data_IF_855158431476
#
_entry.id   IF_855158431476
#
_cell.length_a   1.000
_cell.length_b   1.000
_cell.length_c   1.000
_cell.angle_alpha   90.00
_cell.angle_beta   90.00
_cell.angle_gamma   90.00
#
_symmetry.space_group_name_H-M   'P 1'
#
loop_
_entity.id
_entity.type
_entity.pdbx_description
1 polymer ?
#
# COMPACT_ATOMS: atom_id res chain seq x y z
N UNK A 1 -63.41 40.69 34.93
CA UNK A 1 -63.45 40.28 33.70
C UNK A 1 -62.58 39.12 33.09
N UNK A 2 -63.00 37.75 32.71
CA UNK A 2 -61.81 36.82 32.72
C UNK A 2 -60.94 37.51 31.74
N UNK A 3 -59.36 36.91 31.65
CA UNK A 3 -58.46 36.96 31.13
C UNK A 3 -58.69 36.98 29.66
N UNK A 4 -58.24 37.51 28.59
CA UNK A 4 -58.40 36.89 27.23
C UNK A 4 -57.06 36.31 26.74
N UNK A 5 -56.73 35.53 25.87
CA UNK A 5 -55.47 34.67 25.84
C UNK A 5 -55.60 35.04 24.25
N UNK A 6 -54.38 35.83 23.84
CA UNK A 6 -54.25 35.99 22.31
C UNK A 6 -53.16 34.83 21.95
N UNK A 7 -53.29 34.36 20.68
CA UNK A 7 -52.84 32.46 20.33
C UNK A 7 -52.02 33.59 18.74
N UNK A 8 -50.70 33.89 18.61
CA UNK A 8 -49.96 33.47 17.76
C UNK A 8 -49.50 32.63 16.95
N UNK A 9 -48.83 32.14 15.52
CA UNK A 9 -48.08 31.28 15.12
C UNK A 9 -46.87 32.04 14.68
N UNK A 10 -46.07 31.69 15.23
CA UNK A 10 -44.54 32.20 14.94
C UNK A 10 -44.21 30.74 13.78
N UNK A 11 -44.06 31.48 12.32
CA UNK A 11 -43.41 30.60 11.68
C UNK A 11 -41.95 29.97 11.45
N UNK A 12 -41.55 28.64 12.46
CA UNK A 12 -40.70 28.41 12.39
C UNK A 12 -39.18 28.43 11.37
N UNK A 13 -38.44 29.44 11.38
CA UNK A 13 -37.18 29.85 10.40
C UNK A 13 -36.52 28.43 9.77
N UNK A 14 -37.00 28.08 8.51
CA UNK A 14 -36.33 27.28 7.95
C UNK A 14 -34.59 27.03 8.08
N UNK A 15 -34.57 26.09 8.41
CA UNK A 15 -32.80 26.12 8.63
C UNK A 15 -31.80 26.57 7.39
N UNK A 16 -31.20 27.00 7.58
CA UNK A 16 -30.49 27.73 6.33
C UNK A 16 -29.95 26.57 5.31
N UNK A 17 -30.47 25.94 4.09
CA UNK A 17 -29.80 24.58 3.55
C UNK A 17 -28.04 24.87 3.89
N UNK A 18 -27.79 23.25 4.05
CA UNK A 18 -26.60 23.13 4.60
C UNK A 18 -25.59 23.03 2.85
N UNK A 19 -25.20 23.95 3.43
CA UNK A 19 -23.97 24.61 2.11
C UNK A 19 -23.12 23.20 1.68
N UNK A 20 -23.51 22.85 -0.14
CA UNK A 20 -23.12 21.83 -0.63
C UNK A 20 -20.99 21.95 -0.77
N UNK A 21 -20.61 21.75 0.35
CA UNK A 21 -19.06 21.19 0.63
C UNK A 21 -18.41 20.78 -0.78
N UNK A 22 -17.94 21.88 -1.54
CA UNK A 22 -17.43 22.19 -2.75
C UNK A 22 -16.02 22.19 -3.00
N UNK A 23 -15.37 21.08 -1.94
CA UNK A 23 -13.88 20.66 -2.00
C UNK A 23 -14.36 19.31 -2.62
N UNK A 24 -12.89 18.84 -3.19
CA UNK A 24 -12.68 17.76 -3.62
C UNK A 24 -12.47 16.01 -2.54
N UNK A 25 -12.67 15.68 -2.76
CA UNK A 25 -12.84 14.36 -1.99
C UNK A 25 -11.45 13.63 -1.29
N UNK A 26 -10.19 14.65 -2.01
CA UNK A 26 -8.82 14.76 -1.24
C UNK A 26 -8.97 15.88 -0.12
N UNK A 27 -9.26 17.03 -0.46
CA UNK A 27 -9.06 17.58 0.80
C UNK A 27 -9.66 17.47 1.72
N UNK A 28 -11.16 16.95 1.55
CA UNK A 28 -12.54 16.61 2.40
C UNK A 28 -11.43 15.37 3.52
N UNK A 29 -11.11 14.65 2.86
CA UNK A 29 -10.85 12.92 3.16
C UNK A 29 -9.22 13.06 3.75
N UNK A 30 -8.46 13.19 3.53
CA UNK A 30 -6.80 13.71 3.57
C UNK A 30 -6.44 14.72 4.44
N UNK A 31 -6.67 15.38 5.28
CA UNK A 31 -6.15 16.69 5.68
C UNK A 31 -4.50 16.81 6.24
N UNK A 32 -4.16 15.36 6.14
CA UNK A 32 -2.54 15.52 5.98
C UNK A 32 -1.90 15.59 4.33
N UNK A 33 -2.45 15.43 3.63
CA UNK A 33 -1.84 15.93 2.31
C UNK A 33 -1.46 14.48 1.33
N UNK A 34 -1.23 13.11 2.50
CA UNK A 34 -0.90 11.85 2.06
C UNK A 34 -2.00 10.83 1.37
N UNK A 35 -1.35 10.54 0.49
CA UNK A 35 -2.74 8.90 0.27
C UNK A 35 -2.21 7.91 0.53
N UNK A 36 -2.79 6.77 0.88
CA UNK A 36 -2.89 5.62 1.09
C UNK A 36 -2.61 4.51 -0.22
N UNK A 37 -2.04 4.00 -0.35
CA UNK A 37 -2.31 2.73 -1.40
C UNK A 37 -3.22 2.17 -2.17
N UNK A 38 -4.18 2.00 -0.61
CA UNK A 38 -5.38 1.68 -1.15
C UNK A 38 -6.54 3.04 -1.15
N UNK A 39 -5.99 4.43 -1.64
CA UNK A 39 -6.76 5.23 -1.96
C UNK A 39 -6.59 5.49 -3.14
N UNK A 40 -5.57 5.02 -4.12
CA UNK A 40 -5.14 4.68 -5.47
C UNK A 40 -5.77 3.46 -6.02
N UNK A 41 -5.39 2.35 -5.36
CA UNK A 41 -6.28 1.07 -5.67
C UNK A 41 -8.12 0.68 -6.02
N UNK A 42 -8.66 1.23 -4.56
CA UNK A 42 -9.93 0.94 -4.02
C UNK A 42 -11.02 1.68 -5.42
N UNK A 43 -10.89 2.50 -6.16
CA UNK A 43 -11.62 3.12 -7.33
C UNK A 43 -11.31 2.30 -8.32
N UNK A 44 -10.65 1.58 -8.72
CA UNK A 44 -10.69 0.44 -9.75
C UNK A 44 -11.28 -0.69 -10.01
N UNK A 45 -12.09 -0.99 -8.77
CA UNK A 45 -13.21 -1.53 -9.03
C UNK A 45 -14.47 -0.83 -9.20
N UNK A 46 -14.87 -0.01 -8.10
CA UNK A 46 -15.82 0.84 -8.36
C UNK A 46 -15.90 2.63 -8.29
N UNK A 47 -15.22 3.29 -8.76
CA UNK A 47 -15.21 4.69 -8.21
C UNK A 47 -16.53 5.16 -6.99
N UNK A 48 -17.66 4.96 -8.20
CA UNK A 48 -19.07 5.20 -7.00
C UNK A 48 -18.35 4.86 -5.71
N UNK A 49 -19.00 3.08 -5.95
CA UNK A 49 -18.54 2.76 -4.26
C UNK A 49 -17.18 2.49 -3.42
N UNK A 50 -16.27 3.69 -4.08
CA UNK A 50 -15.21 4.08 -3.24
C UNK A 50 -15.55 5.32 -2.46
N UNK A 51 -16.43 6.12 -3.20
CA UNK A 51 -16.69 7.46 -2.92
C UNK A 51 -18.16 7.21 -2.06
N UNK A 52 -18.73 6.41 -1.93
CA UNK A 52 -19.94 6.39 -1.04
C UNK A 52 -19.06 5.68 -0.27
N UNK A 53 -18.32 4.86 0.17
CA UNK A 53 -17.33 4.61 1.17
C UNK A 53 -16.75 5.40 1.99
N UNK A 54 -16.13 6.39 1.51
CA UNK A 54 -15.86 8.17 2.13
C UNK A 54 -16.63 8.94 2.64
N UNK A 55 -18.01 9.08 1.81
CA UNK A 55 -19.07 9.29 2.87
C UNK A 55 -19.54 9.13 3.95
N UNK A 56 -19.79 7.65 3.55
CA UNK A 56 -20.60 7.19 4.67
C UNK A 56 -19.28 6.72 5.69
N UNK A 57 -18.36 7.48 5.85
CA UNK A 57 -16.98 7.70 6.61
C UNK A 57 -16.45 6.17 7.30
N UNK A 58 -16.90 4.83 6.12
CA UNK A 58 -15.90 3.45 6.45
C UNK A 58 -15.25 3.02 7.51
N UNK A 59 -14.34 4.05 7.74
CA UNK A 59 -13.37 4.47 8.86
C UNK A 59 -13.27 4.49 10.09
N UNK A 60 -14.84 5.24 10.08
CA UNK A 60 -15.73 4.75 11.68
C UNK A 60 -16.31 3.86 12.36
N UNK A 61 -16.28 3.35 13.49
CA UNK A 61 -17.06 2.37 13.98
C UNK A 61 -18.63 2.71 13.64
N UNK A 62 -19.23 1.46 13.20
CA UNK A 62 -20.87 1.65 13.01
C UNK A 62 -21.62 2.00 13.24
N UNK A 63 -21.28 2.41 14.93
CA UNK A 63 -22.27 3.44 15.98
C UNK A 63 -21.84 4.69 14.94
N UNK A 64 -21.13 5.44 14.82
CA UNK A 64 -20.60 6.87 14.43
C UNK A 64 -20.55 7.09 12.57
N UNK A 65 -20.79 6.25 11.97
CA UNK A 65 -21.13 6.27 10.94
C UNK A 65 -23.19 7.23 10.54
N UNK A 66 -22.63 8.37 9.61
CA UNK A 66 -23.83 8.55 9.52
C UNK A 66 -24.80 7.52 9.22
N UNK A 67 -26.24 8.07 9.04
CA UNK A 67 -27.37 7.22 8.32
C UNK A 67 -28.03 8.01 7.00
N UNK A 68 -27.92 8.60 6.89
CA UNK A 68 -27.89 8.81 5.10
C UNK A 68 -26.42 9.96 5.05
N UNK A 69 -26.37 10.33 4.18
CA UNK A 69 -25.61 11.24 3.31
C UNK A 69 -25.60 11.70 1.79
N UNK A 70 -25.37 13.00 1.53
CA UNK A 70 -25.64 13.63 0.31
C UNK A 70 -24.76 13.16 -0.68
N UNK A 71 -24.83 12.58 -1.50
CA UNK A 71 -24.24 12.06 -3.05
C UNK A 71 -23.72 13.19 -3.83
N UNK A 72 -22.65 13.05 -4.38
CA UNK A 72 -22.10 14.54 -5.63
C UNK A 72 -23.40 14.81 -6.22
N UNK A 73 -24.48 14.34 -6.66
CA UNK A 73 -25.31 14.68 -7.39
C UNK A 73 -26.33 15.74 -6.11
N UNK A 74 -26.30 15.68 -5.28
CA UNK A 74 -27.60 16.41 -4.66
C UNK A 74 -28.64 15.61 -3.63
N UNK A 75 -28.85 14.32 -4.22
CA UNK A 75 -29.38 13.24 -3.90
C UNK A 75 -29.16 12.69 -2.06
N UNK A 76 -29.81 12.88 -1.41
CA UNK A 76 -29.66 11.98 -0.47
C UNK A 76 -30.07 10.36 -0.51
N UNK A 77 -28.95 10.36 0.72
CA UNK A 77 -28.85 8.65 0.33
C UNK A 77 -29.18 7.66 1.80
N UNK A 78 -30.04 7.47 1.71
CA UNK A 78 -30.09 6.29 2.80
C UNK A 78 -29.29 5.56 3.09
N UNK A 79 -28.34 5.00 4.34
CA UNK A 79 -27.45 3.69 4.50
C UNK A 79 -27.89 2.58 5.01
N UNK A 80 -27.71 1.36 4.26
CA UNK A 80 -28.26 0.21 4.28
C UNK A 80 -27.31 -0.40 5.49
N UNK A 81 -27.86 -0.20 7.17
CA UNK A 81 -27.03 -0.46 8.34
C UNK A 81 -26.32 -1.88 8.41
N UNK A 82 -27.36 -2.89 7.63
CA UNK A 82 -27.43 -3.93 7.92
C UNK A 82 -26.03 -4.73 7.16
N UNK A 83 -26.11 -4.02 5.58
CA UNK A 83 -25.32 -4.43 4.30
C UNK A 83 -23.68 -3.93 5.16
N UNK A 84 -23.94 -2.74 5.98
CA UNK A 84 -22.77 -2.38 6.54
C UNK A 84 -22.28 -2.56 7.39
N UNK A 85 -22.79 -3.53 8.57
CA UNK A 85 -22.82 -4.37 9.44
C UNK A 85 -22.32 -5.78 8.85
N UNK A 86 -22.76 -5.99 8.05
CA UNK A 86 -21.74 -7.73 6.95
C UNK A 86 -21.00 -7.10 6.62
N UNK A 87 -20.63 -6.57 5.94
CA UNK A 87 -19.51 -5.67 5.83
C UNK A 87 -18.56 -5.40 6.31
N UNK A 88 -18.23 -4.86 7.61
CA UNK A 88 -17.76 -4.91 9.03
C UNK A 88 -17.09 -6.07 9.37
N UNK A 89 -18.28 -6.90 9.69
CA UNK A 89 -18.01 -8.16 9.76
C UNK A 89 -17.06 -9.01 9.03
N UNK A 90 -17.25 -9.15 8.03
CA UNK A 90 -16.12 -9.09 6.81
C UNK A 90 -14.99 -9.09 6.99
N UNK A 91 -15.13 -7.72 7.17
CA UNK A 91 -13.44 -6.76 7.55
C UNK A 91 -12.43 -7.04 8.45
N UNK A 92 -13.40 -7.03 9.53
CA UNK A 92 -12.86 -7.82 10.69
C UNK A 92 -12.18 -8.73 10.60
N UNK A 93 -12.81 -10.09 10.20
CA UNK A 93 -12.51 -11.50 10.24
C UNK A 93 -10.82 -11.07 8.97
N UNK A 94 -10.72 -10.54 7.64
CA UNK A 94 -9.79 -10.81 7.18
C UNK A 94 -8.35 -9.49 7.98
N UNK A 95 -8.78 -8.35 8.65
CA UNK A 95 -7.58 -8.10 9.78
C UNK A 95 -7.39 -8.99 10.83
N UNK A 96 -8.44 -9.90 11.72
CA UNK A 96 -8.02 -10.59 12.41
C UNK A 96 -7.10 -11.82 11.99
N UNK A 97 -6.80 -12.23 10.79
CA UNK A 97 -6.36 -13.20 10.14
C UNK A 97 -4.53 -12.45 9.82
N UNK A 98 -4.65 -11.30 9.61
CA UNK A 98 -2.97 -10.66 9.23
C UNK A 98 -2.70 -10.42 11.26
N UNK A 99 -3.41 -10.18 11.70
CA UNK A 99 -3.29 -9.75 13.32
C UNK A 99 -2.60 -10.95 13.89
N UNK A 100 -3.27 -12.33 13.19
CA UNK A 100 -2.40 -13.66 13.40
C UNK A 100 -1.47 -13.94 13.01
N UNK A 101 -1.20 -13.71 11.79
CA UNK A 101 -0.11 -13.89 11.14
C UNK A 101 1.31 -12.65 11.73
N UNK A 102 0.74 -12.03 11.44
CA UNK A 102 1.87 -10.88 12.40
C UNK A 102 2.15 -11.23 13.69
N UNK A 103 1.23 -11.70 14.25
CA UNK A 103 1.56 -11.80 15.99
C UNK A 103 2.63 -13.14 16.46
N UNK A 104 2.40 -14.25 14.91
CA UNK A 104 3.29 -15.62 14.47
C UNK A 104 5.06 -15.06 14.53
N UNK A 105 4.99 -13.89 13.72
CA UNK A 105 6.71 -13.37 13.82
C UNK A 105 6.81 -12.37 15.05
N UNK A 106 6.07 -11.27 15.23
CA UNK A 106 6.45 -10.47 16.54
C UNK A 106 5.39 -10.05 17.65
N UNK A 107 5.79 -11.20 18.51
CA UNK A 107 4.66 -11.30 19.20
C UNK A 107 4.47 -9.90 20.83
N UNK A 108 4.75 -9.04 20.70
CA UNK A 108 4.82 -8.37 21.69
C UNK A 108 5.24 -6.70 20.82
N UNK A 109 4.15 -5.54 20.63
CA UNK A 109 4.63 -4.14 20.07
C UNK A 109 4.13 -3.28 21.30
N UNK A 110 5.00 -2.10 21.39
CA UNK A 110 5.15 -1.71 22.71
C UNK A 110 4.81 -0.59 21.90
N UNK A 111 2.91 0.17 23.02
CA UNK A 111 2.85 1.47 22.33
C UNK A 111 4.12 2.56 22.45
N UNK A 112 3.98 3.34 21.36
CA UNK A 112 5.01 4.40 21.65
C UNK A 112 3.95 5.76 21.70
N UNK A 113 3.96 6.84 22.68
CA UNK A 113 3.62 7.75 22.05
C UNK A 113 3.72 8.47 21.41
N UNK A 114 3.20 9.09 20.65
CA UNK A 114 3.67 10.53 19.26
C UNK A 114 2.98 11.67 19.68
N UNK A 115 3.84 12.75 19.96
CA UNK A 115 3.36 14.60 20.11
C UNK A 115 3.29 15.29 18.86
N UNK A 116 4.42 14.86 17.84
CA UNK A 116 4.80 16.10 16.94
C UNK A 116 4.84 15.19 15.70
N UNK A 117 4.69 15.98 14.52
CA UNK A 117 5.00 15.29 13.25
C UNK A 117 5.80 14.56 12.63
N UNK A 118 7.31 15.19 13.47
CA UNK A 118 8.59 14.34 13.44
C UNK A 118 8.51 12.93 14.11
N UNK A 119 8.27 12.91 15.44
CA UNK A 119 7.74 11.62 15.91
C UNK A 119 7.03 10.69 15.01
N UNK A 120 6.20 11.23 14.90
CA UNK A 120 4.79 10.47 13.92
C UNK A 120 5.71 9.88 12.59
N UNK A 121 6.95 10.16 11.62
CA UNK A 121 7.71 9.92 10.71
C UNK A 121 8.71 9.14 11.23
N UNK A 122 9.52 9.20 12.54
CA UNK A 122 10.54 8.90 12.96
C UNK A 122 9.90 7.74 13.42
N UNK A 123 8.85 7.13 14.20
CA UNK A 123 7.92 5.72 14.40
C UNK A 123 7.51 5.13 13.35
N UNK A 124 7.60 5.86 11.81
CA UNK A 124 7.23 4.96 10.76
C UNK A 124 8.70 4.40 10.42
N UNK A 125 9.79 5.11 10.25
CA UNK A 125 11.13 4.77 10.11
C UNK A 125 11.69 3.80 11.28
N UNK A 126 11.09 3.62 12.33
CA UNK A 126 11.75 2.84 13.59
C UNK A 126 11.61 1.75 13.03
N UNK A 127 9.69 1.25 12.60
CA UNK A 127 9.40 0.58 12.46
C UNK A 127 9.45 -0.46 11.57
N UNK A 128 10.31 0.39 10.55
CA UNK A 128 10.63 0.18 8.97
C UNK A 128 11.94 -0.66 9.53
N UNK A 129 12.88 0.11 10.06
CA UNK A 129 14.21 -0.32 10.53
C UNK A 129 13.92 -1.95 11.33
N UNK A 130 13.36 -1.84 12.19
CA UNK A 130 13.21 -3.41 13.12
C UNK A 130 12.19 -4.02 11.82
N UNK A 131 11.65 -3.87 10.83
CA UNK A 131 11.22 -4.80 9.57
C UNK A 131 12.59 -5.54 8.85
N UNK A 132 13.57 -4.26 8.74
CA UNK A 132 15.23 -4.87 8.16
C UNK A 132 15.78 -5.96 9.06
N UNK A 133 15.69 -5.45 10.24
CA UNK A 133 16.31 -6.34 11.49
C UNK A 133 15.68 -7.39 11.39
N UNK A 134 14.28 -8.02 11.21
CA UNK A 134 13.55 -8.78 11.11
C UNK A 134 14.05 -10.00 10.09
N UNK A 135 13.84 -9.19 8.21
CA UNK A 135 14.62 -9.40 7.33
C UNK A 135 15.83 -10.17 7.84
N UNK A 136 17.07 -9.59 8.34
CA UNK A 136 18.44 -10.05 8.17
C UNK A 136 18.39 -11.74 9.36
N UNK A 137 17.32 -10.90 10.48
CA UNK A 137 17.68 -11.77 11.17
C UNK A 137 16.47 -13.77 11.07
N UNK A 138 15.33 -13.17 10.41
CA UNK A 138 14.89 -14.43 10.37
C UNK A 138 14.24 -14.99 8.76
N UNK A 139 14.96 -13.97 8.01
CA UNK A 139 14.57 -13.85 6.49
C UNK A 139 13.14 -13.58 6.24
N UNK A 140 12.64 -12.73 7.00
CA UNK A 140 10.66 -12.41 6.58
C UNK A 140 10.68 -11.28 7.61
N UNK A 141 9.95 -10.47 7.04
CA UNK A 141 8.99 -9.74 7.60
C UNK A 141 7.45 -9.30 7.69
N UNK A 142 6.64 -8.86 8.48
CA UNK A 142 5.17 -8.47 7.94
C UNK A 142 4.85 -6.83 8.49
N UNK A 143 3.74 -6.81 8.25
CA UNK A 143 3.18 -5.50 7.97
C UNK A 143 4.42 -3.95 8.12
N UNK A 144 4.85 -4.57 7.03
CA UNK A 144 6.30 -2.80 7.02
C UNK A 144 5.67 -1.99 6.56
N UNK A 145 5.72 -0.57 7.11
CA UNK A 145 5.25 0.64 6.20
C UNK A 145 5.74 1.10 5.03
N UNK A 146 5.42 1.50 4.31
CA UNK A 146 6.13 2.15 3.03
C UNK A 146 5.69 3.37 2.58
N UNK A 147 6.61 4.36 2.15
CA UNK A 147 6.19 5.90 1.55
C UNK A 147 6.54 5.68 0.37
N UNK A 148 6.35 6.92 -0.66
CA UNK A 148 7.23 7.60 -1.59
C UNK A 148 6.27 8.22 -2.01
N UNK A 149 6.84 8.72 -3.71
CA UNK A 149 5.86 9.53 -4.44
C UNK A 149 5.49 8.82 -5.57
N UNK A 150 4.47 9.17 -6.46
CA UNK A 150 3.59 8.52 -7.32
C UNK A 150 3.08 9.78 -7.52
N UNK A 151 3.42 10.41 -8.95
CA UNK A 151 3.31 11.52 -9.95
C UNK A 151 3.45 12.71 -9.21
N UNK A 152 4.47 12.64 -8.11
CA UNK A 152 4.42 13.62 -7.17
C UNK A 152 3.87 14.42 -5.66
N UNK A 153 3.02 12.85 -5.73
CA UNK A 153 1.92 12.80 -4.41
C UNK A 153 2.57 12.07 -3.13
N UNK A 154 2.56 11.93 -2.36
CA UNK A 154 2.78 11.46 -1.19
C UNK A 154 1.97 10.39 -0.88
N UNK A 155 2.46 8.81 -1.14
CA UNK A 155 1.59 8.33 -0.71
C UNK A 155 2.32 6.99 0.02
N UNK A 156 1.54 6.61 0.45
CA UNK A 156 2.02 5.52 2.14
C UNK A 156 1.22 4.21 1.84
N UNK A 157 1.81 3.24 2.29
CA UNK A 157 1.29 1.91 2.65
C UNK A 157 1.62 0.77 3.71
N UNK A 158 1.36 -0.57 3.52
CA UNK A 158 1.82 -1.30 4.54
C UNK A 158 1.44 -2.61 3.85
N UNK A 159 3.15 -3.05 3.83
CA UNK A 159 3.48 -4.22 2.78
C UNK A 159 3.12 -5.56 3.89
N UNK A 160 2.35 -6.02 3.47
CA UNK A 160 2.00 -7.39 4.42
C UNK A 160 3.11 -8.19 4.55
N UNK A 161 4.10 -8.56 3.49
CA UNK A 161 5.03 -9.45 3.69
C UNK A 161 6.21 -9.66 2.53
N UNK A 162 7.39 -9.73 3.28
CA UNK A 162 8.51 -9.21 3.06
C UNK A 162 9.41 -10.94 3.34
N UNK A 163 9.69 -11.44 2.19
CA UNK A 163 11.16 -12.49 2.39
C UNK A 163 12.42 -11.98 2.02
N UNK A 164 13.68 -12.70 2.37
CA UNK A 164 14.90 -12.33 1.87
C UNK A 164 15.08 -14.01 2.11
N UNK A 165 15.46 -14.44 1.01
CA UNK A 165 16.13 -15.90 0.69
C UNK A 165 17.41 -15.84 -0.05
N UNK A 166 18.34 -16.74 -0.32
CA UNK A 166 19.66 -16.74 -0.51
C UNK A 166 19.37 -16.98 -2.35
N UNK A 167 20.41 -16.36 -3.19
CA UNK A 167 20.29 -16.58 -4.53
C UNK A 167 20.76 -18.03 -5.16
N UNK A 168 21.11 -19.02 -4.27
CA UNK A 168 21.16 -20.18 -4.62
C UNK A 168 20.11 -21.36 -4.10
N UNK A 169 18.80 -20.74 -2.95
CA UNK A 169 18.25 -22.04 -2.55
C UNK A 169 16.66 -22.12 -3.44
N UNK A 170 17.18 -23.55 -3.96
CA UNK A 170 16.53 -23.78 -5.06
C UNK A 170 15.09 -24.22 -4.61
N UNK A 171 14.40 -23.60 -3.92
CA UNK A 171 13.05 -23.88 -4.22
C UNK A 171 11.83 -22.58 -4.70
N UNK A 172 12.71 -22.21 -5.90
CA UNK A 172 11.71 -21.66 -6.96
C UNK A 172 10.14 -22.04 -6.62
N UNK A 173 9.35 -21.61 -6.38
CA UNK A 173 7.48 -21.96 -6.78
C UNK A 173 7.79 -22.14 -8.16
N UNK A 174 7.32 -23.32 -8.91
CA UNK A 174 7.57 -24.11 -10.13
C UNK A 174 6.16 -22.78 -10.80
N UNK A 175 6.91 -21.89 -11.60
CA UNK A 175 6.51 -21.03 -12.59
C UNK A 175 4.86 -21.62 -13.43
N UNK A 176 4.29 -21.58 -12.90
CA UNK A 176 2.67 -21.54 -13.43
C UNK A 176 2.81 -20.80 -14.28
N UNK A 177 3.18 -21.18 -15.72
CA UNK A 177 2.52 -19.95 -16.70
C UNK A 177 1.27 -20.00 -16.64
N UNK A 178 0.57 -18.94 -15.86
CA UNK A 178 -0.64 -18.71 -16.34
C UNK A 178 -0.90 -18.56 -18.10
N UNK A 179 -0.97 -18.86 -18.59
CA UNK A 179 -1.79 -18.72 -20.50
C UNK A 179 -1.80 -17.48 -20.35
N UNK A 180 -0.81 -16.79 -21.65
CA UNK A 180 -1.01 -15.35 -21.74
C UNK A 180 -2.26 -15.29 -22.23
N UNK A 181 -3.27 -14.45 -21.64
CA UNK A 181 -4.45 -14.30 -22.13
C UNK A 181 -4.78 -12.94 -23.23
N UNK A 182 -4.11 -13.23 -24.29
CA UNK A 182 -4.14 -12.31 -25.51
C UNK A 182 -5.97 -11.69 -25.46
N UNK A 183 -6.22 -10.73 -25.05
CA UNK A 183 -7.61 -10.08 -25.29
C UNK A 183 -8.53 -11.30 -26.87
N UNK A 184 -9.25 -11.98 -26.30
CA UNK A 184 -10.02 -12.61 -27.24
C UNK A 184 -11.30 -11.87 -27.73
N UNK A 185 -11.02 -11.40 -28.88
CA UNK A 185 -12.09 -11.14 -29.59
C UNK A 185 -13.53 -11.70 -30.17
N UNK A 186 -14.51 -11.10 -29.62
CA UNK A 186 -15.81 -11.80 -29.81
C UNK A 186 -15.81 -11.79 -31.44
N UNK A 187 -16.49 -13.29 -31.33
CA UNK A 187 -16.57 -14.40 -32.85
C UNK A 187 -17.91 -13.77 -33.50
N UNK A 188 -18.66 -12.74 -34.64
CA UNK A 188 -19.60 -13.05 -35.37
C UNK A 188 -18.93 -13.53 -36.69
N UNK A 189 -20.02 -14.30 -37.65
CA UNK A 189 -19.65 -15.36 -38.04
C UNK A 189 -19.58 -14.76 -39.84
N UNK A 190 -18.75 -15.52 -40.55
CA UNK A 190 -18.60 -16.28 -41.49
C UNK A 190 -18.78 -15.40 -42.77
N UNK A 191 -17.70 -15.46 -43.92
CA UNK A 191 -18.02 -15.64 -45.44
C UNK A 191 -15.81 -16.37 -45.48
N UNK A 192 -16.11 -17.16 -46.44
CA UNK A 192 -14.86 -17.82 -46.74
C UNK A 192 -14.90 -17.58 -48.77
N UNK A 193 -13.42 -17.31 -48.50
CA UNK A 193 -12.64 -17.41 -50.43
C UNK A 193 -10.96 -17.69 -49.84
N UNK A 194 -10.29 -18.61 -50.41
CA UNK A 194 -8.81 -19.36 -50.39
C UNK A 194 -8.17 -17.94 -51.43
N UNK A 195 -6.71 -19.25 -51.28
CA UNK A 195 -5.66 -18.61 -50.77
C UNK A 195 -4.73 -17.58 -51.31
N UNK A 196 -3.11 -17.37 -50.84
CA UNK A 196 -2.05 -16.75 -51.27
C UNK A 196 -1.00 -16.21 -50.33
N UNK A 197 0.27 -17.25 -50.50
CA UNK A 197 1.48 -16.96 -49.82
C UNK A 197 1.78 -16.30 -49.04
N UNK A 198 2.86 -16.64 -48.37
CA UNK A 198 3.68 -16.40 -47.06
C UNK A 198 5.14 -15.48 -47.15
N UNK A 199 5.08 -14.81 -46.48
CA UNK A 199 6.66 -14.49 -46.19
C UNK A 199 7.15 -15.04 -44.76
N UNK A 200 8.44 -15.42 -44.69
CA UNK A 200 8.97 -15.61 -43.45
C UNK A 200 9.66 -14.07 -42.66
N UNK A 201 10.03 -14.21 -41.50
CA UNK A 201 10.41 -12.98 -40.92
C UNK A 201 11.73 -13.10 -41.49
N UNK A 202 12.55 -11.90 -41.94
CA UNK A 202 14.10 -11.25 -42.37
C UNK A 202 14.85 -11.13 -40.70
N UNK A 203 15.50 -12.28 -40.67
CA UNK A 203 16.47 -12.73 -40.19
C UNK A 203 18.08 -12.47 -41.35
N UNK A 204 18.77 -11.89 -40.81
CA UNK A 204 19.87 -11.43 -41.94
C UNK A 204 20.10 -9.78 -42.33
N UNK A 205 19.92 -8.68 -41.60
CA UNK A 205 20.76 -7.73 -41.67
C UNK A 205 21.65 -7.55 -40.65
N UNK A 206 22.63 -7.90 -40.60
CA UNK A 206 24.18 -7.46 -39.83
C UNK A 206 25.19 -8.57 -40.73
N UNK A 207 25.79 -7.89 -42.18
CA UNK A 207 27.39 -7.71 -42.02
C UNK A 207 27.37 -7.44 -43.41
N UNK A 208 27.89 -6.09 -43.28
CA UNK A 208 29.08 -5.39 -43.94
C UNK A 208 29.36 -4.18 -43.89
N UNK A 209 30.09 -3.74 -42.31
CA UNK A 209 31.12 -2.37 -42.60
C UNK A 209 32.16 -2.65 -41.47
N UNK A 210 33.25 -2.45 -42.43
CA UNK A 210 35.03 -2.54 -41.33
C UNK A 210 35.10 -1.90 -40.25
N UNK A 211 34.09 -1.17 -39.13
CA UNK A 211 34.48 -0.64 -38.30
C UNK A 211 34.60 -1.64 -36.93
N UNK A 212 35.62 -1.39 -36.68
CA UNK A 212 36.19 -2.11 -35.27
C UNK A 212 35.44 -1.60 -33.96
N UNK A 213 34.31 -1.91 -33.59
CA UNK A 213 33.54 -1.73 -32.45
C UNK A 213 34.81 -1.97 -31.53
N UNK A 214 35.19 -0.88 -31.08
CA UNK A 214 36.14 -1.06 -29.57
C UNK A 214 35.40 -1.18 -28.44
N UNK A 215 35.39 -1.98 -28.23
CA UNK A 215 34.61 -3.29 -26.86
C UNK A 215 35.16 -2.61 -26.04
N UNK A 216 34.42 -1.11 -25.49
CA UNK A 216 34.53 -0.87 -24.40
C UNK A 216 33.99 -1.15 -23.19
N UNK A 217 34.16 -2.24 -22.75
CA UNK A 217 33.85 -3.69 -21.75
C UNK A 217 34.46 -3.00 -20.67
N UNK A 218 34.31 -2.01 -19.83
CA UNK A 218 34.59 -1.94 -18.81
C UNK A 218 34.20 -2.96 -17.75
N UNK A 219 35.14 -3.69 -16.93
CA UNK A 219 34.91 -4.62 -16.06
C UNK A 219 34.20 -3.46 -15.13
N UNK A 220 32.49 -4.07 -15.31
CA UNK A 220 31.50 -3.95 -14.12
C UNK A 220 32.03 -5.14 -13.73
N UNK A 221 32.18 -4.40 -12.37
CA UNK A 221 32.09 -5.02 -11.01
C UNK A 221 30.57 -5.30 -10.87
N UNK A 222 30.59 -6.49 -11.69
CA UNK A 222 29.26 -6.85 -11.51
C UNK A 222 29.12 -7.10 -9.86
N UNK A 223 28.38 -6.34 -9.26
CA UNK A 223 28.34 -6.93 -7.69
C UNK A 223 27.36 -8.39 -7.20
N UNK A 224 28.32 -8.88 -6.56
CA UNK A 224 27.34 -10.72 -6.34
C UNK A 224 26.34 -10.25 -5.50
N UNK A 225 25.44 -10.07 -5.65
CA UNK A 225 24.95 -10.32 -4.18
C UNK A 225 23.90 -11.69 -3.97
N UNK A 226 24.04 -11.55 -2.79
CA UNK A 226 23.79 -13.42 -2.45
C UNK A 226 22.48 -13.72 -2.12
N UNK A 227 21.32 -12.82 -1.88
CA UNK A 227 20.12 -12.59 -1.42
C UNK A 227 19.27 -12.17 -2.71
N UNK A 228 17.88 -12.63 -2.54
CA UNK A 228 16.61 -12.05 -3.59
C UNK A 228 15.66 -11.45 -2.21
N UNK A 229 15.00 -10.45 -2.56
CA UNK A 229 13.76 -10.21 -1.63
C UNK A 229 12.58 -10.08 -2.60
N UNK A 230 11.69 -11.25 -1.93
CA UNK A 230 10.57 -11.08 -2.31
C UNK A 230 9.11 -10.44 -1.98
N UNK A 231 7.96 -10.07 -2.47
CA UNK A 231 7.37 -8.85 -1.69
C UNK A 231 5.82 -10.02 -2.17
N UNK A 232 5.33 -10.02 -0.94
CA UNK A 232 4.07 -10.60 -0.86
C UNK A 232 2.43 -9.96 -0.37
N UNK A 233 1.77 -10.03 -0.96
CA UNK A 233 0.47 -9.29 -0.60
C UNK A 233 -0.61 -10.74 -0.18
N UNK A 234 -1.17 -10.52 0.84
CA UNK A 234 -1.91 -11.81 1.35
C UNK A 234 -3.62 -10.71 0.99
N UNK A 235 -4.44 -11.86 0.49
CA UNK A 235 -5.70 -11.95 0.57
C UNK A 235 -6.86 -12.46 1.06
N UNK A 236 -7.39 -12.05 1.92
CA UNK A 236 -8.44 -12.95 2.54
C UNK A 236 -9.71 -13.68 1.75
N UNK A 237 -10.25 -14.66 1.07
CA UNK A 237 -11.57 -15.18 0.56
C UNK A 237 -12.31 -16.07 1.26
N UNK A 238 -13.79 -15.62 0.32
CA UNK A 238 -14.82 -17.04 0.66
C UNK A 238 -14.85 -17.60 0.17
N UNK A 239 -14.85 -17.55 -0.68
CA UNK A 239 -14.91 -18.84 -2.67
C UNK A 239 -13.54 -19.65 -2.64
N UNK A 240 -13.91 -20.85 -2.91
CA UNK A 240 -12.50 -21.76 -3.11
C UNK A 240 -11.62 -21.29 -4.52
N UNK A 241 -12.33 -20.75 -5.54
CA UNK A 241 -11.84 -20.41 -6.76
C UNK A 241 -11.53 -19.06 -6.52
N UNK A 242 -10.14 -19.31 -7.34
CA UNK A 242 -9.23 -17.65 -7.40
C UNK A 242 -9.95 -16.71 -8.39
N UNK A 243 -10.28 -15.30 -7.91
CA UNK A 243 -11.13 -14.04 -8.23
C UNK A 243 -10.69 -13.74 -10.00
N UNK A 244 -11.67 -13.54 -10.35
CA UNK A 244 -11.40 -12.94 -11.88
C UNK A 244 -10.21 -12.54 -12.35
N UNK A 245 -9.78 -11.68 -13.53
CA UNK A 245 -9.01 -10.64 -13.36
C UNK A 245 -9.02 -9.34 -13.17
N UNK A 246 -10.24 -8.98 -13.66
CA UNK A 246 -11.42 -8.10 -12.92
C UNK A 246 -11.16 -7.64 -11.50
N UNK A 247 -11.63 -8.70 -10.85
CA UNK A 247 -11.56 -8.40 -9.06
C UNK A 247 -10.22 -8.60 -8.64
N UNK A 248 -9.64 -9.39 -9.23
CA UNK A 248 -7.96 -9.41 -8.77
C UNK A 248 -6.91 -7.89 -8.89
N UNK A 249 -7.31 -7.19 -10.01
CA UNK A 249 -6.77 -5.64 -10.44
C UNK A 249 -6.45 -5.15 -9.28
N UNK A 250 -7.49 -4.13 -8.01
CA UNK A 250 -7.01 -3.63 -7.21
C UNK A 250 -5.98 -4.33 -6.40
N UNK A 251 -5.96 -5.46 -6.38
CA UNK A 251 -4.80 -6.18 -5.59
C UNK A 251 -3.46 -6.31 -6.38
N UNK A 252 -3.67 -6.50 -7.85
CA UNK A 252 -2.10 -6.61 -8.20
C UNK A 252 -1.56 -5.17 -8.68
N UNK A 253 -2.59 -3.93 -8.68
CA UNK A 253 -2.00 -2.34 -8.33
C UNK A 253 -1.46 -2.30 -7.62
N UNK A 254 -1.88 -2.84 -6.01
CA UNK A 254 -1.19 -2.70 -4.84
C UNK A 254 0.01 -3.20 -4.83
N UNK A 255 0.27 -4.40 -5.16
CA UNK A 255 1.44 -5.26 -5.13
C UNK A 255 2.47 -4.06 -5.60
N UNK A 256 2.20 -3.59 -7.41
CA UNK A 256 2.50 -3.08 -7.92
C UNK A 256 3.50 -1.67 -7.48
N UNK A 257 2.33 -1.01 -6.62
CA UNK A 257 2.45 0.52 -6.10
C UNK A 257 3.61 0.15 -4.56
N UNK A 258 3.21 -0.84 -4.12
CA UNK A 258 4.28 -1.15 -2.98
C UNK A 258 5.84 -1.50 -3.26
N UNK A 259 6.09 -2.38 -4.48
CA UNK A 259 6.89 -2.66 -5.41
C UNK A 259 7.86 -0.91 -5.73
N UNK A 260 6.67 0.09 -6.38
CA UNK A 260 7.22 1.18 -6.69
C UNK A 260 8.05 2.10 -5.94
N UNK A 261 6.97 2.00 -4.21
CA UNK A 261 7.38 2.99 -3.62
C UNK A 261 8.20 2.00 -2.21
N UNK A 262 8.94 0.67 -2.43
CA UNK A 262 9.83 0.48 -1.76
C UNK A 262 11.03 0.30 -1.94
N UNK A 263 11.18 0.57 -3.53
CA UNK A 263 12.27 0.25 -4.87
C UNK A 263 13.18 1.39 -4.29
N UNK A 264 12.79 2.60 -4.16
CA UNK A 264 13.75 3.68 -4.51
C UNK A 264 14.17 3.46 -2.87
N UNK A 265 13.76 3.32 -1.95
CA UNK A 265 13.85 3.24 -0.33
C UNK A 265 15.24 2.43 -0.39
N UNK A 266 14.97 1.40 -0.80
CA UNK A 266 16.23 0.18 -0.59
C UNK A 266 16.96 0.02 -1.53
N UNK A 267 17.23 1.20 -2.77
CA UNK A 267 18.13 1.33 -3.71
C UNK A 267 19.39 1.62 -3.13
N UNK A 268 20.21 1.17 -3.54
CA UNK A 268 22.05 1.49 -3.44
C UNK A 268 22.63 2.34 -4.38
N UNK A 269 22.18 2.29 -4.98
CA UNK A 269 23.01 3.21 -6.06
C UNK A 269 22.28 4.77 -6.19
N UNK A 270 20.94 4.99 -6.38
CA UNK A 270 19.96 5.89 -6.60
C UNK A 270 19.49 6.27 -4.95
N UNK A 271 19.93 6.60 -3.36
CA UNK A 271 18.89 6.70 -2.55
C UNK A 271 17.73 7.36 -2.93
N UNK A 272 16.65 7.20 -1.81
CA UNK A 272 15.62 8.29 -1.77
C UNK A 272 15.95 9.77 -1.15
N UNK A 273 15.03 10.52 -1.61
CA UNK A 273 15.12 11.90 -1.54
C UNK A 273 14.58 12.44 -0.21
N UNK A 274 14.74 11.66 0.56
CA UNK A 274 14.16 12.35 1.73
C UNK A 274 14.13 13.76 2.42
N UNK A 275 15.22 14.92 1.78
CA UNK A 275 14.99 16.18 1.98
C UNK A 275 13.62 16.72 0.92
N UNK A 276 13.06 15.80 -0.21
CA UNK A 276 12.05 16.40 -0.48
C UNK A 276 10.76 16.31 0.14
N UNK A 277 10.73 14.76 1.04
CA UNK A 277 9.80 14.46 1.71
C UNK A 277 9.50 15.19 2.95
N UNK A 278 10.73 15.53 3.56
CA UNK A 278 10.48 17.05 4.75
C UNK A 278 10.08 17.69 4.19
N UNK A 279 10.74 18.30 3.10
CA UNK A 279 9.76 19.74 2.67
C UNK A 279 8.04 19.51 2.25
N UNK A 280 7.95 19.16 1.49
CA UNK A 280 6.48 18.96 1.19
C UNK A 280 5.33 18.04 2.02
N UNK A 281 6.09 17.71 3.39
CA UNK A 281 5.34 17.60 4.95
C UNK A 281 5.24 18.21 5.30
N UNK A 282 6.56 19.76 5.57
CA UNK A 282 6.93 20.44 6.54
C UNK A 282 7.25 20.41 7.81
N UNK A 283 8.13 19.46 8.03
CA UNK A 283 8.85 19.01 9.21
C UNK A 283 10.25 19.04 9.07
N UNK A 284 11.02 19.61 10.45
CA UNK A 284 11.96 19.61 10.58
C UNK A 284 12.73 18.60 10.80
N UNK A 285 13.99 18.16 9.88
CA UNK A 285 14.30 16.50 10.16
C UNK A 285 15.51 16.29 11.13
N UNK A 286 16.49 18.17 11.67
CA UNK A 286 17.08 18.05 12.82
C UNK A 286 16.63 18.38 14.07
N UNK A 287 14.77 18.47 14.12
CA UNK A 287 14.89 18.42 15.26
C UNK A 287 14.73 17.70 16.31
N UNK A 288 15.13 17.41 16.93
CA UNK A 288 15.44 16.35 18.45
C UNK A 288 13.91 16.01 19.17
N UNK A 289 14.15 14.26 18.88
CA UNK A 289 12.72 13.80 19.24
C UNK A 289 13.03 14.13 21.02
N UNK A 290 11.69 13.88 21.38
CA UNK A 290 11.45 14.32 23.27
C UNK A 290 12.31 12.67 23.93
N UNK A 291 12.88 12.40 24.97
CA UNK A 291 13.51 11.88 25.82
C UNK A 291 12.59 10.57 25.86
N UNK A 292 10.89 10.86 25.93
CA UNK A 292 10.27 9.94 25.99
C UNK A 292 10.00 8.68 24.31
N UNK A 293 9.88 9.56 23.67
CA UNK A 293 9.80 9.00 22.33
C UNK A 293 11.17 8.06 21.87
N UNK A 294 12.43 8.92 22.76
CA UNK A 294 13.47 7.83 22.37
C UNK A 294 13.46 6.80 23.44
N UNK A 295 13.22 6.63 24.04
CA UNK A 295 13.11 5.56 25.65
C UNK A 295 12.52 4.34 24.76
N UNK A 296 10.51 4.84 24.16
CA UNK A 296 9.93 3.82 24.27
C UNK A 296 10.31 3.27 22.93
N UNK A 297 10.77 4.10 21.65
CA UNK A 297 11.22 3.75 20.44
C UNK A 297 12.37 2.88 20.55
N UNK A 298 13.34 3.33 21.23
CA UNK A 298 14.51 2.20 20.94
C UNK A 298 14.65 1.02 21.51
N UNK A 299 14.15 1.18 22.99
CA UNK A 299 13.31 0.24 24.36
C UNK A 299 13.15 -1.14 23.36
N UNK A 300 11.85 -0.55 22.70
CA UNK A 300 11.07 -1.59 21.78
C UNK A 300 10.90 -2.03 20.85
N UNK A 301 11.70 -1.13 19.96
CA UNK A 301 11.83 -2.11 17.99
C UNK A 301 13.02 -1.78 17.72
N UNK A 302 14.18 -1.38 18.24
CA UNK A 302 15.07 -1.85 18.13
C UNK A 302 16.25 -2.41 19.04
N UNK A 303 15.74 -3.70 19.65
CA UNK A 303 16.33 -4.18 20.33
C UNK A 303 17.79 -5.41 20.30
N UNK A 304 18.56 -4.54 20.99
CA UNK A 304 20.19 -5.15 20.81
C UNK A 304 21.07 -4.05 20.06
N UNK A 305 20.22 -2.99 20.02
CA UNK A 305 21.03 -1.52 19.78
C UNK A 305 21.66 -0.93 21.12
N UNK A 306 22.36 -0.66 21.42
CA UNK A 306 23.06 0.50 22.75
C UNK A 306 22.17 1.71 22.12
N UNK A 307 21.82 2.72 22.90
CA UNK A 307 21.26 4.13 22.72
C UNK A 307 22.18 5.43 22.49
N UNK A 308 22.92 6.24 21.97
CA UNK A 308 21.44 6.80 21.18
C UNK A 308 22.14 6.38 19.49
N UNK A 309 21.60 5.53 18.83
CA UNK A 309 22.04 5.55 17.33
C UNK A 309 21.62 6.46 16.43
N UNK A 310 20.29 7.14 17.09
CA UNK A 310 19.61 8.04 16.35
C UNK A 310 19.04 9.32 17.52
N UNK A 311 18.88 10.57 16.80
CA UNK A 311 18.65 11.88 18.24
C UNK A 311 17.00 12.64 17.20
N UNK A 312 17.28 12.50 15.98
CA UNK A 312 16.18 13.20 15.54
C UNK A 312 16.22 12.31 13.56
N UNK A 313 15.24 12.74 12.91
CA UNK A 313 15.01 12.29 11.97
C UNK A 313 16.26 12.21 10.52
N UNK A 314 16.96 13.09 10.67
CA UNK A 314 18.41 12.70 9.90
C UNK A 314 19.36 11.50 10.35
N UNK A 315 19.32 11.21 11.29
CA UNK A 315 19.40 10.14 12.05
C UNK A 315 19.16 8.48 11.94
N UNK A 316 17.77 9.10 12.00
CA UNK A 316 16.67 7.29 11.15
C UNK A 316 17.33 7.52 9.77
N UNK A 317 16.88 8.13 8.77
CA UNK A 317 17.55 8.35 7.68
C UNK A 317 18.79 7.66 7.02
N UNK A 318 19.38 8.35 7.92
CA UNK A 318 20.93 7.87 7.90
C UNK A 318 21.11 6.55 8.25
N UNK A 319 20.66 5.76 9.23
CA UNK A 319 20.59 4.68 9.41
C UNK A 319 20.19 3.85 8.60
N UNK A 320 18.49 3.96 8.28
CA UNK A 320 17.77 3.31 7.08
C UNK A 320 18.78 3.30 6.04
N UNK A 321 19.40 3.97 5.45
CA UNK A 321 20.29 3.72 4.27
C UNK A 321 21.42 2.58 4.48
N UNK A 322 22.03 3.11 5.38
CA UNK A 322 23.32 1.76 6.11
C UNK A 322 22.85 0.75 6.16
N UNK A 323 21.19 0.44 6.97
CA UNK A 323 21.16 -0.85 7.24
C UNK A 323 19.68 -1.49 6.11
N UNK A 324 19.71 -0.53 5.26
CA UNK A 324 19.51 -1.67 3.75
C UNK A 324 20.18 -1.79 2.90
N UNK A 325 21.69 -1.66 3.04
CA UNK A 325 22.72 -1.82 2.09
C UNK A 325 23.29 -3.63 3.02
N UNK A 326 23.09 -3.47 3.95
CA UNK A 326 22.86 -4.74 4.95
C UNK A 326 22.18 -6.13 4.07
N UNK A 327 20.96 -5.49 3.48
CA UNK A 327 20.33 -6.86 2.80
C UNK A 327 20.92 -7.63 2.01
N UNK A 328 22.25 -6.80 1.10
CA UNK A 328 22.90 -7.87 0.17
C UNK A 328 21.80 -8.10 -1.21
N UNK A 329 21.05 -7.09 -1.57
CA UNK A 329 20.13 -7.79 -2.70
C UNK A 329 20.35 -6.64 -3.97
N UNK A 330 19.83 -6.68 -5.41
CA UNK A 330 20.55 -6.23 -6.20
C UNK A 330 19.00 -5.23 -6.03
N UNK A 331 17.90 -5.16 -5.01
CA UNK A 331 16.38 -4.64 -5.54
C UNK A 331 15.41 -6.06 -5.31
N UNK A 332 14.11 -6.04 -5.45
CA UNK A 332 13.05 -6.41 -5.09
C UNK A 332 12.84 -7.64 -6.54
N UNK A 333 12.55 -8.43 -6.04
CA UNK A 333 12.24 -9.74 -6.83
C UNK A 333 10.97 -8.93 -7.75
N UNK A 334 11.04 -8.77 -9.01
CA UNK A 334 10.45 -8.68 -10.22
C UNK A 334 8.99 -9.27 -10.27
N UNK A 335 8.81 -10.73 -9.43
CA UNK A 335 7.68 -11.74 -9.31
C UNK A 335 7.60 -11.61 -8.40
N UNK A 336 6.58 -10.31 -8.13
CA UNK A 336 5.30 -10.19 -6.93
C UNK A 336 4.33 -11.30 -6.86
N UNK A 337 3.85 -11.39 -5.88
CA UNK A 337 3.09 -12.66 -5.12
C UNK A 337 2.01 -12.24 -4.77
N UNK A 338 0.96 -12.61 -4.69
CA UNK A 338 -0.30 -12.36 -4.60
C UNK A 338 -1.03 -13.58 -3.93
N UNK A 339 -1.31 -13.83 -2.76
CA UNK A 339 -1.46 -15.08 -2.03
C UNK A 339 -3.11 -14.69 -1.75
N UNK A 340 -4.29 -15.78 -1.89
CA UNK A 340 -5.61 -15.69 -1.25
C UNK A 340 -5.59 -16.88 -0.72
N UNK A 341 -6.39 -16.24 0.42
CA UNK A 341 -6.33 -17.07 1.88
C UNK A 341 -7.56 -17.54 1.92
N UNK A 342 -8.04 -18.75 2.27
CA UNK A 342 -9.51 -18.80 2.49
C UNK A 342 -9.75 -19.14 3.68
N UNK A 343 -10.86 -17.85 4.26
CA UNK A 343 -11.28 -17.89 5.73
C UNK A 343 -12.50 -19.35 5.85
N UNK A 344 -11.93 -19.76 6.52
CA UNK A 344 -12.79 -21.60 7.11
C UNK A 344 -14.37 -20.46 7.75
N UNK A 345 -15.27 -21.54 7.47
CA UNK A 345 -16.59 -21.19 7.27
C UNK A 345 -16.71 -20.83 8.27
N UNK A 346 -17.62 -20.13 9.23
CA UNK A 346 -18.41 -20.27 10.90
C UNK A 346 -18.74 -21.79 10.66
N UNK A 347 -18.05 -22.44 11.64
CA UNK A 347 -19.08 -23.25 12.41
C UNK A 347 -20.38 -23.05 13.04
N UNK A 348 -21.54 -23.47 12.71
CA UNK A 348 -22.85 -23.15 13.23
C UNK A 348 -23.08 -22.74 14.62
N UNK A 349 -23.11 -21.90 15.58
CA UNK A 349 -22.95 -22.02 16.68
C UNK A 349 -24.31 -22.90 17.12
#
# INVERSE_FOLDING_TARGET
GRPKIEIAVEDDDIPPEASVDTRSMYERFRPYRMLSVSDLVGPAWCELQFEYGLLQKRWKRLEHRPASFVSRNGKDMSVKKDVAAVNNRVQKRGTFVHKKLERELEPKKIPVQVTTDEEHWGLRIVNMLSSIHSLLAQGRAREMPVFGFVQGQIVTGIIDELIRENSGSSDSPKRLRSPASTPRKYKKRRQVLKPSEKPSPITDFASTSGYKFIDLTYPATHRCYQHTLRLIDTKTRRSEYLPSDEDALASRLQLMLYHQLLSPLIAPETPFDFTRLWNQMNVDPTLPFSERFLTQAGAGSLRGTSHPAFTCLDDLTTLWRNVTLELDIPGIDPCLQLIYLRQQPLKPK
#
